data_IF_336732245651
#
_entry.id   IF_336732245651
#
_cell.length_a   1.000
_cell.length_b   1.000
_cell.length_c   1.000
_cell.angle_alpha   90.00
_cell.angle_beta   90.00
_cell.angle_gamma   90.00
#
_symmetry.space_group_name_H-M   'P 1'
#
loop_
_entity.id
_entity.type
_entity.pdbx_description
1 polymer ?
#
# COMPACT_ATOMS: atom_id res chain seq x y z
N UNK A 1 -26.89 28.21 1.82
CA UNK A 1 -26.94 26.48 1.59
C UNK A 1 -25.43 26.41 2.10
N UNK A 2 -25.35 25.24 3.11
CA UNK A 2 -24.24 25.28 3.90
C UNK A 2 -23.30 24.62 3.36
N UNK A 3 -22.00 24.70 3.06
CA UNK A 3 -20.76 23.87 2.61
C UNK A 3 -20.82 22.49 3.07
N UNK A 4 -21.58 22.47 3.92
CA UNK A 4 -21.92 20.86 4.61
C UNK A 4 -22.77 20.09 3.82
N UNK A 5 -23.71 21.01 3.28
CA UNK A 5 -25.14 19.92 1.86
C UNK A 5 -24.45 19.76 0.95
N UNK A 6 -23.05 20.40 0.01
CA UNK A 6 -22.60 20.03 -1.16
C UNK A 6 -21.51 18.99 -0.85
N UNK A 7 -21.07 18.87 0.35
CA UNK A 7 -20.17 17.32 0.39
C UNK A 7 -20.99 16.04 0.90
N UNK A 8 -22.35 16.55 1.18
CA UNK A 8 -23.60 15.64 1.54
C UNK A 8 -24.23 15.05 0.08
N UNK A 9 -24.20 15.93 -1.30
CA UNK A 9 -24.65 15.60 -2.42
C UNK A 9 -24.00 15.01 -2.95
N UNK A 10 -22.74 14.88 -2.65
CA UNK A 10 -21.44 13.93 -3.05
C UNK A 10 -21.76 12.38 -2.79
N UNK A 11 -21.75 12.49 -1.46
CA UNK A 11 -22.52 11.34 -0.74
C UNK A 11 -23.12 10.63 -1.51
N UNK A 12 -24.41 11.21 -2.11
CA UNK A 12 -25.60 10.98 -2.85
C UNK A 12 -25.02 10.15 -4.23
N UNK A 13 -23.97 10.51 -4.57
CA UNK A 13 -23.55 9.91 -5.60
C UNK A 13 -22.74 8.57 -6.06
N UNK A 14 -21.92 8.12 -4.78
CA UNK A 14 -21.51 7.23 -4.24
C UNK A 14 -22.03 5.85 -4.37
N UNK A 15 -23.72 6.09 -4.33
CA UNK A 15 -24.31 4.76 -4.95
C UNK A 15 -24.81 4.45 -6.02
N UNK A 16 -24.31 4.30 -6.88
CA UNK A 16 -23.86 3.43 -8.32
C UNK A 16 -23.69 2.25 -8.31
N UNK A 17 -25.22 1.44 -7.70
CA UNK A 17 -25.36 0.42 -7.73
C UNK A 17 -24.78 -0.71 -8.98
N UNK A 18 -23.74 -0.72 -8.89
CA UNK A 18 -22.91 -2.13 -9.54
C UNK A 18 -22.08 -2.68 -8.74
N UNK A 19 -22.93 -4.24 -8.72
CA UNK A 19 -22.30 -5.24 -7.63
C UNK A 19 -20.57 -5.15 -8.88
N UNK A 20 -19.33 -4.78 -8.08
CA UNK A 20 -18.19 -5.06 -8.85
C UNK A 20 -17.96 -6.72 -8.89
N UNK A 21 -18.47 -7.69 -9.71
CA UNK A 21 -17.74 -8.39 -10.52
C UNK A 21 -16.84 -8.44 -10.78
N UNK A 22 -15.84 -9.57 -9.61
CA UNK A 22 -14.59 -9.80 -10.14
C UNK A 22 -13.95 -10.22 -11.36
N UNK A 23 -13.41 -9.32 -11.84
CA UNK A 23 -12.75 -10.14 -13.67
C UNK A 23 -13.17 -8.49 -14.46
N UNK A 24 -14.55 -7.70 -14.19
CA UNK A 24 -14.69 -7.45 -15.78
C UNK A 24 -13.70 -5.78 -15.16
N UNK A 25 -13.77 -4.98 -16.41
CA UNK A 25 -13.16 -3.58 -16.16
C UNK A 25 -13.80 -2.49 -15.90
N UNK A 26 -13.95 -1.78 -14.91
CA UNK A 26 -14.56 -0.60 -14.26
C UNK A 26 -13.99 0.13 -15.08
N UNK A 27 -15.10 1.23 -14.86
CA UNK A 27 -14.82 3.02 -15.10
C UNK A 27 -13.58 3.31 -13.95
N UNK A 28 -12.55 3.70 -14.91
CA UNK A 28 -11.84 4.66 -13.27
C UNK A 28 -11.92 6.16 -13.16
N UNK A 29 -12.62 6.99 -14.19
CA UNK A 29 -13.24 7.97 -13.91
C UNK A 29 -14.19 8.13 -12.96
N UNK A 30 -14.41 7.39 -12.20
CA UNK A 30 -15.69 7.36 -10.78
C UNK A 30 -15.21 8.30 -9.72
N UNK A 31 -16.21 8.80 -9.41
CA UNK A 31 -16.31 10.00 -7.99
C UNK A 31 -15.46 11.10 -8.45
N UNK A 32 -16.36 11.92 -7.59
CA UNK A 32 -15.31 13.17 -7.63
C UNK A 32 -14.19 13.60 -7.36
N UNK A 33 -13.38 14.31 -7.82
CA UNK A 33 -11.84 14.34 -7.78
C UNK A 33 -11.24 14.49 -6.17
N UNK A 34 -11.75 15.32 -5.11
CA UNK A 34 -11.13 15.17 -3.79
C UNK A 34 -11.30 14.01 -3.25
N UNK A 35 -12.09 13.15 -3.55
CA UNK A 35 -12.33 11.88 -3.11
C UNK A 35 -12.06 10.32 -3.27
N UNK A 36 -11.47 10.70 -4.60
CA UNK A 36 -10.58 10.10 -5.36
C UNK A 36 -9.69 8.78 -4.35
N UNK A 37 -9.62 8.18 -4.30
CA UNK A 37 -8.88 6.61 -4.33
C UNK A 37 -7.63 6.60 -5.04
N UNK A 38 -6.00 6.59 -4.14
CA UNK A 38 -4.87 6.68 -5.07
C UNK A 38 -5.09 5.96 -6.37
N UNK A 39 -5.57 4.38 -6.00
CA UNK A 39 -5.28 3.64 -7.54
C UNK A 39 -6.43 3.69 -8.43
N UNK A 40 -7.28 4.67 -8.34
CA UNK A 40 -8.54 5.33 -9.31
C UNK A 40 -7.36 6.35 -10.27
N UNK A 41 -6.83 7.23 -9.39
CA UNK A 41 -5.52 8.65 -9.88
C UNK A 41 -4.52 7.34 -10.44
N UNK A 42 -3.65 6.67 -10.36
CA UNK A 42 -3.19 5.37 -10.89
C UNK A 42 -4.06 5.22 -12.21
N UNK A 43 -5.29 4.96 -12.73
CA UNK A 43 -6.46 4.66 -13.68
C UNK A 43 -6.80 2.95 -13.50
N UNK A 44 -6.22 2.12 -12.37
CA UNK A 44 -6.57 0.84 -12.30
C UNK A 44 -8.11 0.90 -12.68
N UNK A 45 -8.91 -0.43 -13.35
CA UNK A 45 -9.89 -0.58 -13.63
C UNK A 45 -10.32 -2.03 -12.89
N UNK A 46 -9.32 -2.12 -11.99
CA UNK A 46 -9.52 -3.48 -11.17
C UNK A 46 -9.32 -3.14 -9.87
N UNK A 47 -10.55 -2.39 -9.06
CA UNK A 47 -10.97 -1.78 -7.54
C UNK A 47 -11.99 -2.36 -6.88
N UNK A 48 -11.38 -3.02 -5.61
CA UNK A 48 -12.82 -3.25 -4.72
C UNK A 48 -13.42 -2.20 -4.25
N UNK A 49 -14.01 -2.86 -3.08
CA UNK A 49 -15.01 -1.98 -1.90
C UNK A 49 -13.71 -1.03 -1.38
N UNK A 50 -12.78 -1.24 -1.38
CA UNK A 50 -11.91 -0.52 -0.49
C UNK A 50 -11.87 1.38 -1.00
N UNK A 51 -12.12 1.27 -2.34
CA UNK A 51 -12.44 2.90 -2.74
C UNK A 51 -12.94 3.62 -2.22
N UNK A 52 -13.99 2.84 -1.82
CA UNK A 52 -15.41 3.64 -1.09
C UNK A 52 -15.33 3.80 0.73
N UNK A 53 -13.87 3.03 0.93
CA UNK A 53 -14.02 3.08 2.95
C UNK A 53 -12.65 4.79 2.36
N UNK A 54 -11.74 4.57 1.15
CA UNK A 54 -11.24 6.33 1.21
C UNK A 54 -11.70 7.35 1.44
N UNK A 55 -12.92 7.26 0.02
CA UNK A 55 -14.15 8.63 0.26
C UNK A 55 -14.70 8.70 1.60
N UNK A 56 -15.19 7.81 2.08
CA UNK A 56 -15.65 8.30 3.12
C UNK A 56 -14.60 8.70 4.46
N UNK A 57 -13.75 8.03 4.04
CA UNK A 57 -12.45 9.14 5.40
C UNK A 57 -12.10 9.93 4.71
N UNK A 58 -11.98 10.60 3.33
CA UNK A 58 -11.83 11.84 3.24
C UNK A 58 -13.24 12.76 3.71
N UNK A 59 -14.13 12.66 3.29
CA UNK A 59 -15.40 13.41 3.48
C UNK A 59 -15.61 13.36 5.78
N UNK A 60 -15.28 12.33 5.99
CA UNK A 60 -14.53 12.48 7.67
C UNK A 60 -13.77 13.54 7.87
N UNK A 61 -13.01 13.48 7.41
CA UNK A 61 -11.81 13.99 7.34
C UNK A 61 -12.06 15.72 7.12
N UNK A 62 -12.63 15.72 6.26
CA UNK A 62 -13.14 17.61 5.94
C UNK A 62 -14.45 17.71 6.52
N UNK A 63 -15.29 17.00 7.28
CA UNK A 63 -16.21 17.27 8.61
C UNK A 63 -15.12 17.86 9.52
N UNK A 64 -13.97 17.25 9.75
CA UNK A 64 -13.89 17.48 11.03
C UNK A 64 -12.87 19.04 10.32
N UNK A 65 -12.30 18.86 9.24
CA UNK A 65 -10.93 20.22 8.97
C UNK A 65 -11.75 21.42 8.39
N UNK A 66 -13.38 21.10 8.16
CA UNK A 66 -13.94 22.22 7.51
C UNK A 66 -13.63 22.62 6.07
N UNK A 67 -12.10 22.07 5.65
CA UNK A 67 -11.89 22.20 4.20
C UNK A 67 -11.74 20.73 3.49
N UNK A 68 -11.72 20.38 2.44
CA UNK A 68 -11.30 19.25 1.72
C UNK A 68 -9.93 18.88 2.19
N UNK A 69 -9.78 17.67 2.53
CA UNK A 69 -8.70 16.92 2.81
C UNK A 69 -7.22 16.89 1.98
N UNK A 70 -7.87 16.80 0.33
CA UNK A 70 -6.72 16.75 -0.79
C UNK A 70 -7.04 17.66 -1.81
N UNK A 71 -6.97 18.99 -1.71
CA UNK A 71 -7.51 19.75 -3.14
C UNK A 71 -6.20 19.44 -4.11
N UNK A 72 -7.07 19.15 -5.51
CA UNK A 72 -5.72 19.52 -6.37
C UNK A 72 -6.70 19.54 -7.77
N UNK A 73 -5.62 19.86 -8.26
CA UNK A 73 -6.64 20.48 -9.83
C UNK A 73 -6.20 19.28 -11.46
N UNK A 74 -4.97 18.89 -10.89
CA UNK A 74 -4.58 17.64 -11.46
C UNK A 74 -4.75 16.45 -10.81
N UNK A 75 -4.49 15.15 -11.18
CA UNK A 75 -4.29 13.82 -10.15
C UNK A 75 -2.99 13.54 -9.98
N UNK A 76 -1.84 14.77 -10.53
CA UNK A 76 -0.30 14.90 -9.94
C UNK A 76 -0.59 15.71 -8.38
N UNK A 77 -1.49 16.73 -8.47
CA UNK A 77 -1.33 17.43 -7.48
C UNK A 77 -2.24 16.82 -6.36
N UNK A 78 -3.15 16.13 -6.31
CA UNK A 78 -3.72 15.07 -5.36
C UNK A 78 -2.75 14.30 -4.69
N UNK A 79 -2.29 13.77 -5.60
CA UNK A 79 -1.07 12.47 -5.25
C UNK A 79 -0.02 13.44 -4.20
N UNK A 80 0.45 14.47 -4.93
CA UNK A 80 0.85 15.64 -3.71
C UNK A 80 0.26 15.84 -2.48
N UNK A 81 -0.70 16.09 -2.22
CA UNK A 81 -1.37 16.71 -1.17
C UNK A 81 -1.92 15.22 -0.38
N UNK A 82 -2.45 14.18 -0.88
CA UNK A 82 -2.00 12.94 0.09
C UNK A 82 -0.84 12.55 0.50
N UNK A 83 0.45 12.50 -0.09
CA UNK A 83 1.30 12.74 0.00
C UNK A 83 2.26 13.70 1.34
N UNK A 84 1.71 14.76 1.27
CA UNK A 84 1.68 15.81 2.05
C UNK A 84 1.42 15.75 3.81
N UNK A 85 0.37 15.25 3.90
CA UNK A 85 -0.79 15.02 4.77
C UNK A 85 0.09 14.13 6.13
N UNK A 86 0.99 13.56 5.85
CA UNK A 86 2.16 13.24 6.78
C UNK A 86 2.97 11.74 6.90
N UNK A 87 2.67 10.81 5.48
CA UNK A 87 3.54 9.43 5.41
C UNK A 87 4.89 10.02 5.11
N UNK A 88 5.72 9.48 6.30
CA UNK A 88 7.12 9.33 6.30
C UNK A 88 7.67 8.52 5.14
N UNK A 89 7.46 7.63 5.14
CA UNK A 89 7.32 6.19 4.09
C UNK A 89 6.09 5.94 3.35
N UNK A 90 6.21 5.52 1.87
CA UNK A 90 5.29 4.78 1.45
C UNK A 90 5.96 3.70 0.51
N UNK A 91 5.42 2.50 0.59
CA UNK A 91 6.38 1.15 0.50
C UNK A 91 5.00 0.55 -0.35
N UNK A 92 5.65 0.05 -1.39
CA UNK A 92 4.72 -0.40 -3.02
C UNK A 92 5.60 -1.36 -3.01
N UNK A 93 4.83 -2.84 -3.68
CA UNK A 93 4.77 -3.88 -4.35
C UNK A 93 4.58 -4.54 -6.03
N UNK A 94 4.06 -3.18 -6.35
CA UNK A 94 3.74 -3.17 -7.97
C UNK A 94 4.76 -2.09 -8.48
N UNK A 95 5.59 -2.72 -9.13
CA UNK A 95 6.33 -2.12 -9.95
C UNK A 95 6.66 -2.74 -11.37
N UNK A 96 7.13 -2.03 -12.39
CA UNK A 96 7.47 -3.08 -13.54
C UNK A 96 8.98 -3.77 -13.04
N UNK A 97 8.27 -5.23 -13.84
CA UNK A 97 9.29 -6.20 -13.66
C UNK A 97 10.72 -5.58 -14.13
N UNK A 98 11.21 -5.34 -15.16
CA UNK A 98 12.71 -5.18 -15.44
C UNK A 98 12.89 -3.71 -14.31
N UNK A 99 12.29 -3.04 -14.00
CA UNK A 99 12.49 -1.95 -13.14
C UNK A 99 12.95 -2.37 -12.09
N UNK A 100 12.31 -3.70 -11.56
CA UNK A 100 12.71 -4.49 -9.83
C UNK A 100 13.47 -5.20 -10.00
N UNK A 101 14.04 -5.90 -11.26
CA UNK A 101 15.43 -6.59 -11.26
C UNK A 101 16.29 -5.48 -11.48
N UNK A 102 16.65 -4.70 -11.81
CA UNK A 102 17.66 -3.50 -11.97
C UNK A 102 17.37 -3.01 -10.63
N UNK A 103 16.68 -2.73 -9.73
CA UNK A 103 17.03 -2.10 -8.15
C UNK A 103 17.14 -3.34 -7.52
N UNK A 104 17.25 -4.32 -7.69
CA UNK A 104 17.85 -5.40 -7.35
C UNK A 104 18.94 -5.63 -6.76
N UNK A 105 19.36 -5.59 -8.12
CA UNK A 105 20.91 -5.39 -9.05
C UNK A 105 21.82 -4.26 -8.37
N UNK A 106 21.02 -3.05 -8.53
CA UNK A 106 21.44 -1.63 -8.18
C UNK A 106 21.75 -1.52 -6.63
N UNK A 107 20.60 -2.09 -5.80
CA UNK A 107 20.14 -2.25 -4.40
C UNK A 107 19.41 -0.89 -3.91
N UNK A 108 18.96 -0.72 -5.10
CA UNK A 108 18.20 0.75 -4.64
C UNK A 108 16.66 0.17 -4.59
N UNK A 109 15.93 -0.32 -4.14
CA UNK A 109 14.92 -0.76 -3.88
C UNK A 109 14.02 -0.08 -2.71
N UNK A 110 14.98 1.08 -1.85
CA UNK A 110 14.65 2.03 -0.95
C UNK A 110 15.25 3.10 -1.98
N UNK A 111 14.28 4.19 -1.76
CA UNK A 111 14.95 5.39 -2.79
C UNK A 111 14.37 6.77 -1.58
N UNK A 112 14.92 7.51 -1.38
CA UNK A 112 15.06 8.91 -0.85
C UNK A 112 14.02 9.62 -2.04
N UNK A 113 12.92 9.75 -2.03
CA UNK A 113 12.25 10.08 -3.44
C UNK A 113 11.85 11.52 -2.74
N UNK A 114 12.80 12.81 -3.46
CA UNK A 114 11.86 13.90 -3.45
C UNK A 114 10.68 14.49 -4.57
N UNK A 115 9.25 13.97 -3.48
CA UNK A 115 8.05 14.72 -4.22
C UNK A 115 7.59 15.85 -5.36
N UNK A 116 8.71 16.50 -4.80
CA UNK A 116 8.38 18.32 -5.24
C UNK A 116 9.82 18.88 -5.19
N UNK A 117 10.23 19.37 -6.63
CA UNK A 117 10.86 20.72 -6.25
C UNK A 117 10.71 21.68 -5.47
N UNK A 118 9.54 22.10 -5.25
CA UNK A 118 9.07 23.33 -4.97
C UNK A 118 8.58 23.16 -3.66
N UNK A 119 8.66 21.90 -2.91
CA UNK A 119 8.33 21.91 -1.11
C UNK A 119 10.19 21.59 -0.82
N UNK A 120 10.09 21.92 0.32
CA UNK A 120 11.75 22.02 1.17
C UNK A 120 12.36 20.75 1.18
N UNK A 121 13.15 20.65 2.26
CA UNK A 121 13.82 19.26 2.22
C UNK A 121 12.69 17.62 3.07
N UNK A 122 11.81 17.84 2.62
CA UNK A 122 10.91 16.92 2.64
C UNK A 122 10.69 15.94 1.88
N UNK A 123 12.05 14.73 2.40
CA UNK A 123 12.38 13.91 0.97
C UNK A 123 11.50 12.38 1.96
N UNK A 124 10.69 11.93 0.93
CA UNK A 124 10.12 10.56 1.43
C UNK A 124 10.64 9.49 1.36
N UNK A 125 10.68 8.20 2.06
CA UNK A 125 11.06 7.30 1.77
C UNK A 125 10.30 6.37 1.12
N UNK A 126 10.49 6.06 -0.08
CA UNK A 126 9.85 5.61 -0.89
C UNK A 126 10.65 3.82 -0.81
N UNK A 127 10.23 3.25 -0.43
CA UNK A 127 10.32 1.48 -0.15
C UNK A 127 9.46 0.41 -0.94
N UNK A 128 10.21 -0.31 -1.78
CA UNK A 128 9.71 -1.12 -2.94
C UNK A 128 10.32 -2.74 -1.97
N UNK A 129 8.78 -3.82 -2.19
CA UNK A 129 8.64 -4.96 -1.25
C UNK A 129 9.53 -5.00 -3.00
N UNK A 130 10.29 -6.59 -2.50
CA UNK A 130 11.78 -7.26 -3.20
C UNK A 130 10.69 -8.21 -3.89
N UNK A 131 9.55 -8.93 -3.44
CA UNK A 131 8.71 -9.97 -4.27
C UNK A 131 7.59 -9.89 -4.37
N UNK A 132 6.12 -9.21 -3.41
CA UNK A 132 4.85 -9.05 -3.41
C UNK A 132 4.63 -8.67 -1.85
N UNK A 133 3.84 -8.75 -1.83
CA UNK A 133 2.99 -7.99 0.00
C UNK A 133 2.80 -9.47 0.97
N UNK A 134 3.26 -10.47 0.63
CA UNK A 134 3.48 -11.61 0.77
C UNK A 134 4.35 -11.99 1.86
N UNK A 135 4.19 -13.06 2.88
CA UNK A 135 4.97 -13.51 3.86
C UNK A 135 6.26 -14.07 2.75
N UNK A 136 7.62 -14.62 3.22
CA UNK A 136 8.23 -15.33 2.31
C UNK A 136 7.81 -16.58 2.42
N UNK A 137 8.44 -17.45 1.52
CA UNK A 137 8.01 -18.66 1.09
C UNK A 137 7.79 -19.86 2.51
N UNK A 138 6.87 -20.58 3.37
CA UNK A 138 6.26 -21.23 4.11
C UNK A 138 6.50 -20.15 5.63
N UNK A 139 5.97 -19.36 5.61
CA UNK A 139 5.72 -18.23 6.83
C UNK A 139 4.44 -17.18 7.03
N UNK A 140 3.71 -18.55 5.84
CA UNK A 140 1.89 -17.94 5.44
C UNK A 140 1.27 -19.07 6.65
N UNK A 141 0.55 -18.31 7.68
CA UNK A 141 0.11 -18.63 8.94
C UNK A 141 -1.39 -18.41 8.84
N UNK A 142 -2.13 -18.75 7.50
CA UNK A 142 -3.39 -18.59 7.28
C UNK A 142 -4.07 -20.10 7.36
N UNK A 143 -5.50 -19.59 7.73
CA UNK A 143 -5.70 -21.39 8.20
C UNK A 143 -6.45 -22.14 7.44
N UNK A 144 -6.04 -22.08 6.01
CA UNK A 144 -6.40 -23.61 5.17
C UNK A 144 -4.61 -23.13 4.08
N UNK A 145 -4.01 -22.85 4.78
CA UNK A 145 -2.38 -22.78 4.29
C UNK A 145 -1.94 -24.08 4.40
N UNK A 146 -0.86 -24.73 3.69
CA UNK A 146 -0.22 -26.10 3.90
C UNK A 146 1.01 -26.00 4.30
N UNK A 147 1.38 -24.77 4.98
CA UNK A 147 2.65 -24.32 5.42
C UNK A 147 2.80 -24.85 6.69
N UNK A 148 4.02 -26.31 7.36
CA UNK A 148 4.11 -26.64 8.44
C UNK A 148 3.85 -25.47 9.80
N UNK A 149 3.25 -26.34 10.58
CA UNK A 149 3.40 -25.22 12.26
C UNK A 149 4.80 -25.27 12.45
N UNK A 150 4.83 -24.72 13.44
CA UNK A 150 5.68 -24.25 14.31
C UNK A 150 5.27 -24.87 15.81
N UNK A 151 6.61 -26.01 15.70
CA UNK A 151 6.11 -27.17 16.85
C UNK A 151 7.12 -26.96 17.92
N UNK A 152 6.65 -26.63 18.69
CA UNK A 152 7.77 -25.82 19.60
C UNK A 152 7.87 -27.26 21.02
N UNK A 153 6.74 -28.41 21.56
CA UNK A 153 6.55 -29.52 22.09
C UNK A 153 7.45 -30.53 22.13
N UNK A 154 9.12 -30.41 22.88
CA UNK A 154 10.21 -31.23 22.75
C UNK A 154 9.53 -32.93 22.87
N UNK A 155 8.22 -33.34 23.40
CA UNK A 155 7.91 -34.61 23.58
C UNK A 155 6.45 -35.17 22.52
N UNK A 156 6.30 -33.96 21.40
CA UNK A 156 6.05 -34.66 20.25
C UNK A 156 7.11 -35.52 19.20
N UNK A 157 6.88 -35.95 18.40
CA UNK A 157 8.13 -36.31 17.30
C UNK A 157 7.54 -35.65 16.37
N UNK A 158 7.83 -34.36 16.29
CA UNK A 158 7.54 -33.37 15.49
C UNK A 158 8.04 -32.03 15.61
N UNK A 159 9.18 -31.46 16.35
CA UNK A 159 10.00 -30.65 16.87
C UNK A 159 10.49 -29.83 15.45
N UNK A 160 10.08 -28.66 15.61
CA UNK A 160 10.78 -28.06 14.02
C UNK A 160 11.17 -27.00 14.58
N UNK A 161 11.35 -26.45 15.68
CA UNK A 161 12.00 -24.78 16.14
C UNK A 161 13.13 -24.19 15.77
N UNK A 162 14.16 -25.39 15.71
CA UNK A 162 15.45 -24.83 15.18
C UNK A 162 15.54 -24.97 13.29
N UNK A 163 15.02 -26.08 13.03
CA UNK A 163 14.68 -25.72 11.76
C UNK A 163 14.02 -24.22 11.22
N UNK A 164 12.89 -24.01 11.52
CA UNK A 164 11.97 -22.77 11.21
C UNK A 164 12.70 -21.51 11.22
N UNK A 165 13.67 -21.43 12.71
CA UNK A 165 14.40 -20.65 13.65
C UNK A 165 15.59 -20.40 11.82
N UNK A 166 16.35 -21.46 11.70
CA UNK A 166 17.32 -21.33 10.50
C UNK A 166 16.49 -20.69 9.33
N UNK A 167 15.28 -21.27 8.93
CA UNK A 167 14.77 -20.82 7.50
C UNK A 167 13.99 -19.27 7.61
N UNK A 168 14.05 -18.69 9.07
CA UNK A 168 13.55 -17.29 9.29
C UNK A 168 14.99 -16.63 8.78
N UNK A 169 16.07 -17.47 9.73
CA UNK A 169 17.18 -16.56 9.74
C UNK A 169 18.12 -16.45 8.01
N UNK A 170 17.86 -17.11 7.24
CA UNK A 170 18.02 -17.59 5.88
C UNK A 170 17.01 -16.43 5.00
N UNK A 171 16.15 -16.15 5.33
CA UNK A 171 15.26 -15.54 4.91
C UNK A 171 15.64 -14.14 5.29
N UNK A 172 15.59 -13.89 6.17
CA UNK A 172 16.34 -12.08 7.05
C UNK A 172 17.31 -12.18 5.82
N UNK A 173 18.42 -13.05 6.17
CA UNK A 173 19.95 -12.51 5.12
C UNK A 173 19.48 -12.01 3.67
N UNK A 174 18.48 -13.02 3.72
CA UNK A 174 18.59 -13.25 1.88
C UNK A 174 17.65 -11.53 1.63
N UNK A 175 17.00 -11.16 2.40
CA UNK A 175 15.92 -9.98 2.28
C UNK A 175 17.30 -9.07 2.76
N UNK A 176 18.04 -9.03 3.38
CA UNK A 176 18.60 -7.90 4.20
C UNK A 176 20.14 -7.62 2.81
N UNK A 177 20.39 -8.92 1.92
CA UNK A 177 21.60 -9.06 1.34
C UNK A 177 20.95 -7.45 -0.27
N UNK A 178 19.80 -7.74 -0.69
CA UNK A 178 19.04 -6.90 -1.02
C UNK A 178 18.72 -5.57 -0.79
N UNK A 179 18.97 -4.84 0.46
CA UNK A 179 18.77 -3.77 0.68
C UNK A 179 20.10 -3.36 1.27
N UNK A 180 20.53 -1.81 0.73
CA UNK A 180 22.20 -1.81 1.11
C UNK A 180 22.27 -0.15 2.06
N UNK A 181 21.24 -0.13 2.71
CA UNK A 181 21.38 1.33 3.48
C UNK A 181 20.30 0.50 4.90
N UNK A 182 19.46 0.52 5.20
CA UNK A 182 19.08 0.46 6.38
C UNK A 182 19.50 -1.14 7.05
N UNK A 183 19.86 -1.20 8.07
CA UNK A 183 19.61 -2.50 9.13
C UNK A 183 18.48 -2.91 9.74
N UNK A 184 17.16 -2.80 9.06
CA UNK A 184 16.07 -2.95 9.31
C UNK A 184 15.06 -3.05 8.05
N UNK A 185 15.09 -4.84 7.79
CA UNK A 185 14.42 -5.14 6.84
C UNK A 185 12.83 -5.38 7.18
N UNK A 186 11.57 -4.49 6.18
CA UNK A 186 10.01 -5.13 6.66
C UNK A 186 10.17 -6.45 6.17
N UNK A 187 9.48 -7.34 7.19
CA UNK A 187 8.58 -8.52 6.32
C UNK A 187 7.11 -8.13 6.55
N UNK A 188 5.85 -8.43 5.40
CA UNK A 188 4.86 -8.60 5.34
C UNK A 188 4.41 -9.75 6.18
N UNK A 189 3.91 -10.25 7.49
CA UNK A 189 3.41 -11.50 8.07
C UNK A 189 1.96 -11.65 7.60
#
# INVERSE_FOLDING_TARGET
>A
MSRKEESLNHFCRFQSNSQKVKGEPNISYICSRYYRAPELIFGATEYSTAIDIWSRSCVLAELLLGQPLFPGESGVDQLVEIIKVGFNSLYFARIDYQDREKRKDEKTLEVLRRGSRSLGSTSQITGIFPTHYNPPDGFQFEVNDVSPPIQDDPLLSEYTVQERVNDFVAAAISQATLFCRVLHCAFSL
#
